data_IF_339891565414
#
_entry.id   IF_339891565414
#
_cell.length_a   1.000
_cell.length_b   1.000
_cell.length_c   1.000
_cell.angle_alpha   90.00
_cell.angle_beta   90.00
_cell.angle_gamma   90.00
#
_symmetry.space_group_name_H-M   'P 1'
#
loop_
_entity.id
_entity.type
_entity.pdbx_description
1 polymer ?
#
# COMPACT_ATOMS: atom_id res chain seq x y z
N UNK A 1 -32.47 14.39 -16.34
CA UNK A 1 -31.65 14.48 -17.11
C UNK A 1 -29.86 14.75 -17.24
N UNK A 2 -29.22 14.44 -18.28
CA UNK A 2 -27.63 14.41 -17.85
C UNK A 2 -27.15 15.43 -18.16
N UNK A 3 -26.32 16.09 -17.32
CA UNK A 3 -25.82 17.37 -17.39
C UNK A 3 -25.16 17.97 -19.39
N UNK A 4 -24.83 16.59 -19.77
CA UNK A 4 -23.80 16.49 -21.11
C UNK A 4 -24.81 16.08 -22.20
N UNK A 5 -25.15 17.08 -22.98
CA UNK A 5 -25.57 16.64 -24.41
C UNK A 5 -25.06 15.18 -25.04
N UNK A 6 -26.19 15.13 -26.06
CA UNK A 6 -26.13 13.99 -26.57
C UNK A 6 -25.21 13.15 -27.66
N UNK A 7 -23.92 14.60 -27.70
CA UNK A 7 -22.97 14.58 -28.53
C UNK A 7 -21.31 13.79 -27.32
N UNK A 8 -21.23 13.75 -26.46
CA UNK A 8 -20.01 13.36 -25.92
C UNK A 8 -20.02 12.16 -25.20
N UNK A 9 -18.82 11.22 -26.16
CA UNK A 9 -18.16 10.06 -25.98
C UNK A 9 -17.25 9.68 -25.17
N UNK A 10 -17.89 9.88 -23.60
CA UNK A 10 -17.22 9.16 -22.61
C UNK A 10 -16.66 7.94 -22.10
N UNK A 11 -15.18 7.35 -22.97
CA UNK A 11 -15.14 6.21 -22.66
C UNK A 11 -15.01 5.84 -21.35
N UNK A 12 -15.75 4.62 -20.52
CA UNK A 12 -15.96 4.11 -19.35
C UNK A 12 -14.19 3.65 -19.23
N UNK A 13 -13.45 4.68 -18.58
CA UNK A 13 -11.78 4.30 -18.21
C UNK A 13 -11.87 3.09 -17.48
N UNK A 14 -11.55 1.90 -17.33
CA UNK A 14 -11.90 1.18 -15.83
C UNK A 14 -10.97 1.78 -14.76
N UNK A 15 -11.51 2.30 -13.59
CA UNK A 15 -10.78 2.58 -12.15
C UNK A 15 -9.94 1.51 -11.88
N UNK A 16 -8.91 1.80 -11.35
CA UNK A 16 -7.87 1.46 -10.72
C UNK A 16 -8.46 0.37 -10.00
N UNK A 17 -9.17 0.45 -9.05
CA UNK A 17 -10.24 -0.58 -8.44
C UNK A 17 -10.39 -1.86 -9.32
N UNK A 18 -11.57 -1.43 -10.59
CA UNK A 18 -11.84 -2.60 -11.04
C UNK A 18 -10.57 -3.27 -11.72
N UNK A 19 -9.68 -2.60 -12.33
CA UNK A 19 -8.54 -3.38 -12.64
C UNK A 19 -7.59 -3.93 -11.70
N UNK A 20 -7.93 -3.38 -10.22
CA UNK A 20 -6.65 -4.42 -9.70
C UNK A 20 -7.99 -5.43 -9.16
N UNK A 21 -9.47 -5.53 -9.05
CA UNK A 21 -10.51 -6.45 -9.06
C UNK A 21 -10.17 -7.81 -10.06
N UNK A 22 -10.57 -7.30 -11.14
CA UNK A 22 -10.14 -7.68 -12.45
C UNK A 22 -8.80 -9.35 -12.20
N UNK A 23 -7.49 -8.22 -11.99
CA UNK A 23 -6.54 -8.56 -11.63
C UNK A 23 -6.47 -9.82 -10.32
N UNK A 24 -7.21 -9.50 -9.55
CA UNK A 24 -7.41 -10.57 -8.18
C UNK A 24 -8.07 -11.54 -8.87
N UNK A 25 -9.42 -11.59 -9.55
CA UNK A 25 -9.95 -12.42 -10.32
C UNK A 25 -8.96 -13.55 -11.25
N UNK A 26 -8.48 -12.84 -11.98
CA UNK A 26 -7.52 -13.56 -12.63
C UNK A 26 -6.60 -14.24 -12.02
N UNK A 27 -6.12 -13.90 -10.88
CA UNK A 27 -5.29 -14.66 -10.35
C UNK A 27 -5.81 -15.69 -9.72
N UNK A 28 -6.97 -15.34 -9.16
CA UNK A 28 -7.49 -16.68 -8.31
C UNK A 28 -8.28 -18.10 -9.08
N UNK A 29 -8.14 -17.24 -10.29
CA UNK A 29 -8.61 -18.68 -11.62
C UNK A 29 -7.26 -18.93 -12.05
N UNK A 30 -5.89 -18.09 -11.52
CA UNK A 30 -4.86 -18.75 -12.28
C UNK A 30 -4.31 -19.92 -11.49
N UNK A 31 -4.56 -19.95 -10.12
CA UNK A 31 -3.85 -20.65 -8.73
C UNK A 31 -4.60 -21.82 -8.90
N UNK A 32 -5.93 -22.02 -9.61
CA UNK A 32 -6.51 -23.15 -10.01
C UNK A 32 -6.31 -23.80 -10.89
N UNK A 33 -4.81 -23.70 -11.58
CA UNK A 33 -4.23 -24.22 -12.77
C UNK A 33 -2.89 -25.00 -12.66
N UNK A 34 -2.37 -25.92 -13.08
CA UNK A 34 -0.94 -25.72 -12.31
C UNK A 34 0.11 -24.87 -13.20
N UNK A 35 0.03 -24.05 -13.86
CA UNK A 35 0.28 -22.29 -14.38
C UNK A 35 0.56 -21.83 -12.81
N UNK A 36 -0.88 -22.20 -12.23
CA UNK A 36 -0.32 -20.96 -11.01
C UNK A 36 0.56 -21.19 -9.35
N UNK A 37 0.85 -22.98 -9.59
CA UNK A 37 2.10 -23.53 -8.76
C UNK A 37 3.09 -23.10 -9.25
N UNK A 38 3.75 -23.03 -10.69
CA UNK A 38 4.65 -22.53 -11.38
C UNK A 38 5.07 -20.73 -11.28
N UNK A 39 4.26 -19.95 -11.16
CA UNK A 39 4.12 -18.32 -10.93
C UNK A 39 4.16 -18.74 -9.56
N UNK A 40 3.43 -19.62 -8.40
CA UNK A 40 3.86 -18.91 -7.23
C UNK A 40 5.06 -19.62 -7.32
N UNK A 41 5.79 -20.57 -7.36
CA UNK A 41 7.42 -21.02 -7.12
C UNK A 41 8.05 -20.06 -7.83
N UNK A 42 7.84 -19.28 -8.48
CA UNK A 42 8.60 -18.47 -9.25
C UNK A 42 8.37 -17.09 -8.24
N UNK A 43 7.05 -16.56 -7.93
CA UNK A 43 7.70 -15.54 -7.15
C UNK A 43 7.92 -15.24 -5.80
N UNK A 44 8.27 -16.67 -5.21
CA UNK A 44 8.16 -17.33 -3.93
C UNK A 44 9.78 -17.49 -3.84
N UNK A 45 10.41 -18.21 -4.80
CA UNK A 45 11.68 -17.76 -5.10
C UNK A 45 12.68 -16.60 -5.50
N UNK A 46 11.83 -15.65 -6.56
CA UNK A 46 12.33 -14.61 -6.55
C UNK A 46 12.49 -13.53 -5.18
N UNK A 47 11.14 -13.56 -4.43
CA UNK A 47 11.01 -13.08 -2.96
C UNK A 47 12.15 -13.58 -1.75
N UNK A 48 12.64 -14.75 -1.85
CA UNK A 48 13.43 -14.80 -1.30
C UNK A 48 14.65 -14.44 -1.29
N UNK A 49 15.17 -14.45 -2.82
CA UNK A 49 16.47 -13.18 -3.49
C UNK A 49 16.21 -12.23 -2.55
N UNK A 50 14.90 -11.41 -2.53
CA UNK A 50 14.96 -9.86 -2.17
C UNK A 50 14.96 -9.57 -0.81
N UNK A 51 14.55 -10.85 -0.03
CA UNK A 51 13.90 -11.17 1.10
C UNK A 51 15.37 -10.39 1.94
N UNK A 52 16.57 -10.94 1.73
CA UNK A 52 17.82 -11.01 2.24
C UNK A 52 18.13 -9.50 2.98
N UNK A 53 17.62 -8.23 2.25
CA UNK A 53 17.31 -6.98 3.36
C UNK A 53 16.64 -6.39 3.66
N UNK A 54 15.77 -6.94 3.78
CA UNK A 54 14.57 -6.05 4.33
C UNK A 54 14.34 -6.38 5.82
N UNK A 55 15.60 -5.90 7.17
CA UNK A 55 15.53 -6.29 8.11
C UNK A 55 16.85 -5.43 8.72
N UNK A 56 16.75 -3.68 7.79
CA UNK A 56 17.56 -2.82 8.55
C UNK A 56 17.05 -2.00 9.39
N UNK A 57 15.92 -1.44 9.26
CA UNK A 57 14.98 -0.95 9.76
C UNK A 57 13.22 -1.14 9.98
N UNK A 58 12.89 -0.56 11.29
CA UNK A 58 11.73 -0.55 11.86
C UNK A 58 10.56 0.36 10.90
N UNK A 59 10.79 1.26 10.04
CA UNK A 59 10.65 2.44 9.17
C UNK A 59 10.39 1.25 8.04
N UNK A 60 11.19 0.96 7.50
CA UNK A 60 11.44 -0.07 6.29
C UNK A 60 10.27 -1.08 6.50
N UNK A 61 9.90 -1.78 7.53
CA UNK A 61 9.40 -3.07 7.85
C UNK A 61 8.25 -2.90 7.69
N UNK A 62 7.59 -1.44 8.53
CA UNK A 62 6.14 -0.71 8.63
C UNK A 62 5.73 -0.57 7.27
N UNK A 63 6.17 0.11 6.38
CA UNK A 63 6.46 0.57 4.99
C UNK A 63 6.17 -0.76 4.24
N UNK A 64 7.17 -1.73 4.47
CA UNK A 64 6.96 -3.09 3.56
C UNK A 64 5.25 -3.71 4.05
N UNK A 65 4.61 -3.76 5.35
CA UNK A 65 3.75 -4.04 5.97
C UNK A 65 2.81 -3.11 5.16
N UNK A 66 2.53 -2.14 4.86
CA UNK A 66 1.50 -1.01 4.28
C UNK A 66 1.06 -1.98 3.31
N UNK A 67 2.32 -1.98 2.17
CA UNK A 67 2.39 -2.71 0.81
C UNK A 67 1.65 -4.26 0.52
N UNK A 68 1.81 -5.30 1.68
CA UNK A 68 1.36 -6.27 1.93
C UNK A 68 -0.34 -6.13 2.06
N UNK A 69 -0.32 -5.25 2.88
CA UNK A 69 -1.64 -4.94 3.62
C UNK A 69 -2.68 -4.77 2.51
N UNK A 70 -2.30 -3.83 2.05
CA UNK A 70 -2.84 -3.36 0.58
C UNK A 70 -2.96 -4.47 -0.38
N UNK A 71 -2.42 -5.45 -0.57
CA UNK A 71 -3.15 -6.40 -1.17
C UNK A 71 -3.93 -7.42 -0.38
N UNK A 72 -3.94 -7.59 0.91
CA UNK A 72 -4.26 -8.98 1.32
C UNK A 72 -4.90 -7.81 2.70
N UNK A 73 -5.65 -7.31 2.91
CA UNK A 73 -6.20 -6.56 4.31
C UNK A 73 -6.55 -7.47 5.80
N UNK A 74 -6.10 -7.48 6.43
CA UNK A 74 -5.87 -7.86 7.37
C UNK A 74 -7.40 -8.59 8.31
N UNK A 75 -8.15 -7.78 7.94
CA UNK A 75 -9.92 -7.71 8.39
C UNK A 75 -10.48 -8.71 7.40
N UNK A 76 -9.77 -9.53 6.33
CA UNK A 76 -10.69 -10.20 5.43
C UNK A 76 -10.13 -11.62 5.72
N UNK A 77 -11.10 -12.55 5.64
CA UNK A 77 -10.08 -13.50 5.58
C UNK A 77 -9.73 -14.51 4.37
N UNK A 78 -8.40 -13.86 4.18
CA UNK A 78 -7.64 -14.87 2.65
C UNK A 78 -7.60 -16.35 3.30
N UNK A 79 -6.99 -16.94 2.39
CA UNK A 79 -6.21 -18.37 2.00
C UNK A 79 -5.05 -18.37 2.05
N UNK A 80 -4.16 -18.93 2.92
CA UNK A 80 -3.12 -19.23 3.03
C UNK A 80 -2.05 -19.14 1.79
N UNK A 81 -2.53 -19.50 0.79
CA UNK A 81 -1.52 -19.29 -0.73
C UNK A 81 -1.96 -17.74 -1.21
N UNK A 82 -3.19 -17.31 -0.77
CA UNK A 82 -3.14 -15.84 -1.38
C UNK A 82 -2.30 -14.54 -0.36
N UNK A 83 -2.31 -15.02 1.05
CA UNK A 83 -1.91 -14.23 2.01
C UNK A 83 0.16 -14.47 1.56
N UNK A 84 0.14 -15.86 1.41
CA UNK A 84 1.78 -16.11 0.63
C UNK A 84 2.09 -15.56 -0.43
N UNK A 85 1.04 -15.32 -1.56
CA UNK A 85 1.51 -14.72 -3.21
C UNK A 85 1.40 -12.98 -2.47
N UNK A 86 0.34 -12.57 -1.43
CA UNK A 86 0.52 -11.00 -1.36
C UNK A 86 1.81 -10.70 -0.65
N UNK A 87 2.08 -11.52 0.42
CA UNK A 87 3.79 -11.44 0.74
C UNK A 87 4.78 -11.49 -0.59
N UNK A 88 4.78 -12.32 -1.38
CA UNK A 88 5.74 -12.58 -2.90
C UNK A 88 5.77 -11.06 -3.28
N UNK A 89 4.53 -11.11 -3.96
CA UNK A 89 4.19 -9.62 -4.82
C UNK A 89 4.13 -8.12 -4.11
N UNK A 90 3.77 -8.49 -2.63
CA UNK A 90 4.49 -6.88 -2.10
C UNK A 90 5.92 -7.07 -1.30
N UNK A 91 6.70 -8.17 -1.91
CA UNK A 91 8.22 -7.80 -1.33
C UNK A 91 8.73 -7.12 -2.57
N UNK A 92 8.35 -7.72 -3.89
CA UNK A 92 8.88 -7.36 -5.36
C UNK A 92 8.80 -5.99 -5.73
N UNK A 93 7.00 -5.61 -5.46
CA UNK A 93 6.36 -4.15 -5.69
C UNK A 93 7.27 -3.10 -4.32
N UNK A 94 7.56 -3.81 -3.73
CA UNK A 94 8.62 -2.75 -2.53
C UNK A 94 10.04 -3.14 -3.12
N UNK A 95 10.69 -3.87 -3.14
CA UNK A 95 12.06 -3.57 -3.85
C UNK A 95 12.35 -2.86 -5.37
N UNK A 96 11.85 -3.71 -6.01
CA UNK A 96 11.17 -3.61 -7.22
C UNK A 96 10.37 -2.41 -8.15
N UNK A 97 9.59 -1.86 -7.61
CA UNK A 97 8.28 -1.21 -7.88
C UNK A 97 7.50 -1.68 -8.90
N UNK A 98 6.03 -1.50 -9.03
CA UNK A 98 4.68 -2.18 -9.35
C UNK A 98 5.48 -2.51 -10.99
N UNK A 99 5.87 -1.29 -11.92
CA UNK A 99 5.97 -1.78 -13.37
C UNK A 99 7.07 -3.03 -13.73
N UNK A 100 8.21 -2.83 -13.04
CA UNK A 100 8.96 -4.20 -12.92
C UNK A 100 8.31 -5.80 -12.39
N UNK A 101 7.42 -5.38 -11.91
CA UNK A 101 6.41 -6.84 -11.07
C UNK A 101 5.71 -7.30 -12.11
N UNK A 102 5.12 -6.38 -12.48
CA UNK A 102 3.54 -6.62 -13.61
C UNK A 102 4.79 -7.07 -14.52
N UNK A 103 5.26 -6.55 -15.28
CA UNK A 103 6.03 -7.01 -16.54
C UNK A 103 6.72 -7.96 -16.47
N UNK A 104 7.40 -8.49 -15.55
CA UNK A 104 7.65 -9.87 -15.20
C UNK A 104 6.86 -10.83 -15.14
N UNK A 105 5.27 -10.90 -14.70
CA UNK A 105 4.40 -11.42 -14.14
C UNK A 105 3.43 -11.83 -15.45
N UNK A 106 3.28 -10.73 -16.42
CA UNK A 106 2.87 -11.03 -17.93
C UNK A 106 3.38 -11.61 -18.40
N UNK A 107 4.89 -11.36 -18.77
CA UNK A 107 6.14 -12.06 -19.46
C UNK A 107 5.78 -13.91 -18.96
N UNK A 108 5.82 -13.73 -17.81
CA UNK A 108 5.63 -15.69 -17.55
C UNK A 108 4.11 -15.86 -17.49
N UNK A 109 3.40 -15.09 -17.62
CA UNK A 109 2.30 -15.56 -18.48
C UNK A 109 1.75 -16.09 -20.01
N UNK A 110 2.73 -15.81 -20.67
CA UNK A 110 2.86 -15.27 -22.03
C UNK A 110 1.52 -13.98 -22.29
N UNK A 111 1.38 -13.16 -21.76
CA UNK A 111 0.39 -12.39 -21.88
C UNK A 111 0.92 -11.27 -22.77
N UNK A 112 0.23 -10.35 -23.50
CA UNK A 112 0.91 -9.39 -24.62
C UNK A 112 1.44 -8.03 -23.61
N UNK A 113 1.91 -7.46 -23.50
CA UNK A 113 2.09 -6.34 -22.83
C UNK A 113 1.81 -4.96 -23.51
N UNK A 114 0.66 -4.05 -22.70
CA UNK A 114 0.33 -3.05 -23.48
C UNK A 114 1.28 -2.26 -23.27
N UNK A 115 2.03 -0.94 -24.01
CA UNK A 115 2.82 0.19 -23.84
C UNK A 115 2.27 0.73 -22.82
N UNK A 116 1.05 1.20 -23.09
CA UNK A 116 0.35 2.58 -22.37
C UNK A 116 -0.13 2.06 -20.79
N UNK A 117 -0.10 0.74 -20.64
CA UNK A 117 -0.37 0.24 -19.13
C UNK A 117 1.03 0.50 -18.50
N UNK A 118 2.05 -0.04 -19.31
CA UNK A 118 3.53 0.10 -18.38
C UNK A 118 4.21 1.54 -18.13
N UNK A 119 3.47 2.54 -19.11
CA UNK A 119 3.47 4.10 -18.88
C UNK A 119 2.97 4.14 -17.49
N UNK A 120 1.35 3.74 -17.02
CA UNK A 120 1.02 4.37 -15.98
C UNK A 120 1.26 4.01 -14.96
N UNK A 121 1.57 2.47 -15.09
CA UNK A 121 2.77 2.11 -14.06
C UNK A 121 3.73 2.71 -13.64
N UNK A 122 4.47 3.12 -14.53
CA UNK A 122 5.78 3.77 -14.48
C UNK A 122 5.00 5.28 -13.54
N UNK A 123 4.09 5.63 -14.23
CA UNK A 123 3.95 6.94 -13.43
C UNK A 123 3.37 6.41 -11.64
N UNK A 124 2.96 5.33 -11.49
CA UNK A 124 2.78 4.97 -10.03
C UNK A 124 4.11 4.96 -9.39
N UNK A 125 4.81 4.54 -9.89
CA UNK A 125 6.23 4.09 -9.54
C UNK A 125 7.04 5.08 -8.98
N UNK A 126 6.90 6.38 -10.16
CA UNK A 126 7.91 7.71 -9.83
C UNK A 126 6.95 8.36 -8.98
N UNK A 127 5.56 8.10 -8.49
CA UNK A 127 4.76 9.31 -7.21
C UNK A 127 4.98 8.80 -6.46
N UNK A 128 5.21 7.32 -6.06
CA UNK A 128 6.06 6.75 -5.02
C UNK A 128 6.99 7.18 -4.57
N UNK A 129 7.85 7.14 -5.32
CA UNK A 129 9.79 7.35 -5.19
C UNK A 129 9.34 9.03 -4.73
N UNK A 130 8.49 10.01 -5.30
CA UNK A 130 8.19 11.32 -5.04
C UNK A 130 7.80 11.33 -3.46
N UNK A 131 6.80 10.86 -2.79
CA UNK A 131 5.80 10.62 -1.85
C UNK A 131 7.23 9.69 -1.00
N UNK A 132 7.76 8.89 -1.09
CA UNK A 132 9.20 8.77 -0.37
C UNK A 132 9.89 9.49 0.08
N UNK A 133 10.67 10.14 -0.74
CA UNK A 133 11.87 11.03 -1.06
C UNK A 133 11.05 12.40 -0.19
N UNK A 134 9.70 12.99 -0.45
CA UNK A 134 9.05 14.02 0.21
C UNK A 134 8.98 13.92 1.94
N UNK A 135 8.34 12.31 2.29
CA UNK A 135 8.21 12.29 3.33
C UNK A 135 9.92 11.70 4.72
N UNK A 136 10.76 11.63 3.90
CA UNK A 136 12.37 11.48 4.53
C UNK A 136 13.16 12.60 4.26
N UNK A 137 12.48 13.86 3.29
CA UNK A 137 13.10 15.05 3.47
C UNK A 137 13.39 15.33 4.73
N UNK A 138 14.62 16.33 5.57
CA UNK A 138 14.64 16.85 6.53
C UNK A 138 14.13 17.74 6.96
N UNK A 139 13.32 18.93 6.14
CA UNK A 139 12.96 20.09 6.52
C UNK A 139 11.39 19.37 6.73
N UNK A 140 11.05 18.19 5.66
CA UNK A 140 9.63 17.86 6.45
C UNK A 140 9.16 17.04 7.42
N UNK A 141 10.81 16.07 7.88
CA UNK A 141 10.41 15.62 8.79
C UNK A 141 10.58 16.24 10.58
N UNK A 142 11.50 17.25 9.83
CA UNK A 142 11.46 17.97 11.33
C UNK A 142 10.35 19.07 11.59
N UNK A 143 9.73 19.51 10.58
CA UNK A 143 8.24 20.25 10.98
C UNK A 143 7.09 19.52 11.50
N UNK A 144 7.49 18.07 10.83
CA UNK A 144 6.27 17.24 11.20
C UNK A 144 6.16 17.02 13.12
N UNK A 145 7.71 16.50 13.06
CA UNK A 145 8.23 16.75 14.49
C UNK A 145 7.72 17.61 15.45
N UNK A 146 8.22 18.62 15.37
CA UNK A 146 7.97 20.20 15.42
C UNK A 146 6.24 20.22 16.13
N UNK A 147 5.29 19.86 15.16
CA UNK A 147 3.86 19.84 15.13
C UNK A 147 3.23 18.69 15.93
N UNK A 148 3.84 17.59 16.01
CA UNK A 148 3.45 16.91 17.10
C UNK A 148 3.74 16.75 18.54
N UNK A 149 4.85 17.53 18.49
CA UNK A 149 5.26 17.87 20.02
C UNK A 149 4.36 18.83 20.65
N UNK A 150 4.41 19.99 19.82
CA UNK A 150 3.22 21.04 19.61
C UNK A 150 1.67 20.45 20.10
N UNK A 151 1.34 19.72 19.17
CA UNK A 151 0.06 19.31 19.71
C UNK A 151 0.04 17.95 21.30
N UNK A 152 1.26 17.78 21.63
CA UNK A 152 1.24 17.18 22.86
C UNK A 152 1.63 17.66 23.84
N UNK A 153 2.27 18.96 23.72
CA UNK A 153 2.41 20.15 24.87
C UNK A 153 0.91 20.78 24.96
N UNK A 154 0.28 21.04 23.99
CA UNK A 154 -1.40 21.35 24.44
C UNK A 154 -2.32 20.13 24.96
N UNK A 155 -2.05 19.02 25.04
CA UNK A 155 -2.83 17.55 25.29
C UNK A 155 -2.40 17.32 26.65
N UNK A 156 -1.11 17.80 27.37
CA UNK A 156 -0.86 17.50 28.83
C UNK A 156 -0.97 19.20 29.12
N UNK A 157 -1.39 20.40 28.80
CA UNK A 157 -1.69 21.17 29.06
C UNK A 157 -3.00 20.78 29.89
N UNK A 158 -4.02 20.68 28.30
CA UNK A 158 -5.17 20.48 28.72
C UNK A 158 -5.55 19.46 29.79
N UNK A 159 -4.83 18.34 29.73
CA UNK A 159 -4.69 17.32 31.16
C UNK A 159 -4.71 17.63 31.80
N UNK A 160 -3.24 18.18 32.42
CA UNK A 160 -3.19 19.20 33.61
C UNK A 160 -4.36 20.09 34.58
N UNK A 161 -5.01 20.54 33.23
CA UNK A 161 -6.10 21.65 33.55
C UNK A 161 -7.35 21.07 34.03
N UNK A 162 -7.78 19.91 33.15
CA UNK A 162 -8.58 18.80 33.91
C UNK A 162 -8.72 18.02 35.18
N UNK A 163 -7.24 17.57 35.03
CA UNK A 163 -7.13 17.31 36.62
C UNK A 163 -7.32 17.34 37.63
N UNK A 164 -6.97 19.46 37.77
CA UNK A 164 -6.82 20.34 38.76
C UNK A 164 -8.25 20.55 38.92
N UNK A 165 -9.51 19.76 38.09
CA UNK A 165 -11.19 20.50 38.55
C UNK A 165 -11.52 19.38 39.11
N UNK A 166 -10.75 17.79 38.47
CA UNK A 166 -11.34 16.68 39.08
C UNK A 166 -10.26 16.55 40.77
N UNK A 167 -10.01 17.11 41.37
CA UNK A 167 -9.21 17.18 42.88
C UNK A 167 -10.11 16.87 43.48
N UNK A 168 -10.09 15.57 44.42
CA UNK A 168 -10.92 14.72 45.65
C UNK A 168 -11.10 15.92 46.71
N UNK A 169 -11.75 17.55 46.36
CA UNK A 169 -12.40 17.85 47.47
C UNK A 169 -13.12 19.01 47.03
N UNK A 170 -13.01 18.91 45.43
CA UNK A 170 -13.85 19.93 44.92
C UNK A 170 -15.40 19.94 44.59
N UNK A 171 -15.69 18.60 45.05
CA UNK A 171 -17.41 18.39 45.41
C UNK A 171 -17.67 18.47 46.78
N UNK A 172 -17.40 18.44 47.76
CA UNK A 172 -17.84 18.68 49.51
C UNK A 172 -17.65 20.41 49.95
N UNK A 173 -17.47 21.15 49.06
CA UNK A 173 -17.84 22.85 49.67
C UNK A 173 -19.27 23.26 49.13
N UNK A 174 -19.77 22.58 49.84
CA UNK A 174 -21.44 23.11 49.97
C UNK A 174 -21.71 23.89 51.39
#
# INVERSE_FOLDING_TARGET
MAHYGPAVFIPKEDCITHVTEQMGTALRKLILTRKGEQIFDFFMYQSKIHFRNLCLDQNQNECLHHVIWGMAPKEQYTSQQETSLAVALGLLVFNNGIKDTVSKLWSAMDLPVNPSVLRELEMIDTKRIRESDYKTDPCTKNRRKKLKRDKCKYQDAFQHQEGVMYSSQGFYTT
#
